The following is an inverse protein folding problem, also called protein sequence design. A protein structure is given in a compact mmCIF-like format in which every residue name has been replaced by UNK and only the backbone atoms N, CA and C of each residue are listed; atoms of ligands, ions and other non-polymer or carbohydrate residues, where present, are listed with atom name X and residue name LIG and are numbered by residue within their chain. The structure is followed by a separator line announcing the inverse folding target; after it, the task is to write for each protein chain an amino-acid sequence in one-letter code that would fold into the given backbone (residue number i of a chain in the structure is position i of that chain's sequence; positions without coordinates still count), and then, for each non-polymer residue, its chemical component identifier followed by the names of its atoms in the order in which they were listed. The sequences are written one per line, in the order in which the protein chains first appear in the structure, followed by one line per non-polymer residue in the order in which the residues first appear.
data_IF_998473190204
#
_entry.id   IF_998473190204
#
_cell.length_a   1.000
_cell.length_b   1.000
_cell.length_c   1.000
_cell.angle_alpha   90.00
_cell.angle_beta   90.00
_cell.angle_gamma   90.00
#
_symmetry.space_group_name_H-M   'P 1'
#
loop_
_entity.id
_entity.type
_entity.pdbx_description
1 polymer ?
#
# COMPACT_ATOMS: atom_id res chain seq x y z
N UNK A 1 -0.03 15.96 -13.71
CA UNK A 1 0.43 15.06 -12.54
C UNK A 1 -0.16 15.90 -10.90
N UNK A 2 -1.12 15.21 -10.36
CA UNK A 2 -1.76 15.61 -9.03
C UNK A 2 -0.77 15.46 -7.97
N UNK A 3 0.06 16.18 -7.43
CA UNK A 3 0.79 16.08 -6.30
C UNK A 3 0.22 16.53 -5.33
N UNK A 4 0.48 15.30 -4.13
CA UNK A 4 -0.09 14.81 -2.47
C UNK A 4 -1.80 15.02 -2.96
N UNK A 5 -2.41 14.94 -3.71
CA UNK A 5 -3.99 14.87 -3.92
C UNK A 5 -4.68 16.16 -4.04
N UNK A 6 -3.82 17.13 -4.62
CA UNK A 6 -4.26 18.10 -5.08
C UNK A 6 -4.36 18.46 -6.74
N UNK A 7 -4.76 19.52 -7.19
CA UNK A 7 -4.83 19.67 -8.85
C UNK A 7 -3.22 20.81 -8.97
N UNK A 8 -2.94 19.54 -10.31
CA UNK A 8 -1.34 20.54 -10.71
C UNK A 8 -1.91 22.20 -11.00
N UNK A 9 -0.90 22.50 -10.64
CA UNK A 9 -0.80 24.24 -11.08
C UNK A 9 -2.09 24.66 -12.44
N UNK A 10 -1.39 23.69 -13.52
CA UNK A 10 -2.38 23.89 -15.11
C UNK A 10 -3.27 23.50 -14.98
N UNK A 11 -3.78 22.37 -14.53
CA UNK A 11 -5.32 21.50 -14.25
C UNK A 11 -6.05 22.58 -13.09
N UNK A 12 -5.24 23.17 -12.44
CA UNK A 12 -6.14 24.28 -11.42
C UNK A 12 -6.24 25.60 -12.12
N UNK A 13 -5.54 25.91 -13.13
CA UNK A 13 -5.50 27.40 -13.74
C UNK A 13 -6.70 26.86 -14.85
N UNK A 14 -6.75 26.09 -15.49
CA UNK A 14 -8.15 25.60 -16.55
C UNK A 14 -8.83 25.57 -15.61
N UNK A 15 -9.36 24.83 -15.07
CA UNK A 15 -10.43 24.66 -14.14
C UNK A 15 -10.86 26.45 -13.33
N UNK A 16 -9.72 27.23 -12.79
CA UNK A 16 -10.68 28.17 -12.25
C UNK A 16 -10.98 29.31 -13.96
N UNK A 17 -10.41 29.05 -15.08
CA UNK A 17 -10.57 29.81 -16.20
C UNK A 17 -12.30 29.50 -16.66
N UNK A 18 -12.74 28.11 -16.75
CA UNK A 18 -13.70 27.43 -16.78
C UNK A 18 -14.92 28.06 -15.76
N UNK A 19 -14.58 28.08 -14.65
CA UNK A 19 -15.31 28.46 -13.51
C UNK A 19 -15.53 30.30 -13.84
N UNK A 20 -14.52 30.93 -14.00
CA UNK A 20 -14.64 32.46 -14.32
C UNK A 20 -15.32 32.06 -15.61
N UNK A 21 -15.62 31.59 -16.76
CA UNK A 21 -15.93 32.16 -17.93
C UNK A 21 -17.63 31.94 -18.41
N UNK A 22 -18.10 31.06 -17.11
CA UNK A 22 -19.02 30.37 -16.78
C UNK A 22 -20.36 31.16 -15.97
N UNK A 23 -20.14 32.42 -14.86
CA UNK A 23 -21.15 32.99 -14.13
C UNK A 23 -21.35 31.80 -13.37
N UNK A 24 -21.31 30.64 -12.80
CA UNK A 24 -22.06 30.19 -12.22
C UNK A 24 -22.34 30.08 -11.24
N UNK A 25 -23.63 30.12 -10.41
CA UNK A 25 -24.03 30.02 -9.29
C UNK A 25 -23.25 29.12 -8.46
N UNK A 26 -23.44 29.52 -7.09
CA UNK A 26 -22.57 28.52 -5.76
C UNK A 26 -22.68 27.19 -5.87
N UNK A 27 -24.30 26.82 -6.32
CA UNK A 27 -24.64 25.35 -6.05
C UNK A 27 -23.75 24.90 -7.51
N UNK A 28 -24.16 25.03 -8.54
CA UNK A 28 -23.76 24.70 -9.64
C UNK A 28 -22.46 24.30 -10.24
N UNK A 29 -21.56 25.29 -9.42
CA UNK A 29 -19.47 25.32 -8.84
C UNK A 29 -19.70 24.12 -8.48
N UNK A 30 -20.52 23.65 -6.95
CA UNK A 30 -20.21 22.98 -6.14
C UNK A 30 -20.33 21.80 -6.63
N UNK A 31 -21.38 21.85 -7.74
CA UNK A 31 -21.88 20.12 -8.25
C UNK A 31 -20.67 19.60 -8.99
N UNK A 32 -19.89 21.24 -9.51
CA UNK A 32 -19.43 20.58 -10.94
C UNK A 32 -18.15 20.28 -9.93
N UNK A 33 -17.20 20.59 -9.70
CA UNK A 33 -16.39 20.25 -8.22
C UNK A 33 -17.01 18.52 -7.65
N UNK A 34 -17.92 18.20 -7.08
CA UNK A 34 -18.19 17.15 -6.98
C UNK A 34 -18.02 16.18 -7.88
N UNK A 35 -18.69 16.22 -9.00
CA UNK A 35 -18.88 15.48 -10.55
C UNK A 35 -17.35 15.10 -11.12
N UNK A 36 -16.91 16.32 -10.89
CA UNK A 36 -15.33 16.00 -10.87
C UNK A 36 -14.68 15.03 -10.12
N UNK A 37 -14.55 15.30 -8.58
CA UNK A 37 -14.64 14.39 -7.87
C UNK A 37 -14.70 12.91 -8.41
N UNK A 38 -16.12 12.82 -8.52
CA UNK A 38 -16.76 11.46 -8.27
C UNK A 38 -16.37 10.80 -9.86
N UNK A 39 -16.90 11.28 -11.00
CA UNK A 39 -17.01 10.51 -12.52
C UNK A 39 -15.34 10.88 -12.99
N UNK A 40 -14.87 11.83 -12.46
CA UNK A 40 -13.39 12.02 -13.40
C UNK A 40 -12.25 11.49 -12.22
N UNK A 41 -11.90 12.22 -10.81
CA UNK A 41 -10.74 11.41 -10.32
C UNK A 41 -10.68 9.93 -9.57
N UNK A 42 -12.09 9.76 -9.05
CA UNK A 42 -11.97 8.36 -8.79
C UNK A 42 -12.29 7.26 -9.08
N UNK A 43 -13.17 7.96 -10.47
CA UNK A 43 -13.16 6.91 -11.22
C UNK A 43 -11.68 6.48 -11.93
N UNK A 44 -11.08 7.50 -12.28
CA UNK A 44 -9.61 7.51 -13.16
C UNK A 44 -8.14 6.32 -12.00
N UNK A 45 -8.93 6.74 -10.81
CA UNK A 45 -8.42 6.09 -9.75
C UNK A 45 -9.26 4.28 -9.99
N UNK A 46 -9.50 4.27 -9.83
CA UNK A 46 -10.15 2.70 -10.05
C UNK A 46 -9.68 2.07 -11.31
N UNK A 47 -9.62 2.58 -12.27
CA UNK A 47 -8.98 2.56 -13.45
C UNK A 47 -7.35 1.88 -13.35
N UNK A 48 -6.69 3.26 -12.70
CA UNK A 48 -5.41 3.07 -12.63
C UNK A 48 -4.93 1.58 -11.70
N UNK A 49 -5.86 1.50 -10.51
CA UNK A 49 -5.81 0.62 -9.39
C UNK A 49 -6.04 -0.67 -9.85
N UNK A 50 -7.31 -0.73 -11.29
CA UNK A 50 -7.43 -2.03 -11.74
C UNK A 50 -6.48 -2.80 -12.79
N UNK A 51 -6.06 -1.65 -13.70
CA UNK A 51 -4.66 -1.51 -14.66
C UNK A 51 -3.18 -1.73 -13.87
N UNK A 52 -3.11 -1.06 -12.34
CA UNK A 52 -1.75 -1.34 -12.14
C UNK A 52 -1.09 -0.50 -12.71
N UNK A 53 -1.17 0.68 -12.90
CA UNK A 53 -0.38 2.16 -13.31
C UNK A 53 -1.41 3.39 -12.43
N UNK A 54 0.04 3.97 -13.32
CA UNK A 54 -0.27 5.80 -12.46
C UNK A 54 -1.25 6.28 -13.07
N UNK A 55 -1.29 7.71 -12.74
CA UNK A 55 -2.40 8.10 -13.53
C UNK A 55 -1.58 8.85 -14.76
N UNK A 56 -0.54 8.72 -15.22
CA UNK A 56 0.32 9.08 -16.57
C UNK A 56 0.62 7.37 -17.48
N UNK A 57 -0.17 6.63 -16.74
CA UNK A 57 -0.13 5.34 -17.37
C UNK A 57 0.88 4.38 -17.30
N UNK A 58 2.00 4.43 -16.69
CA UNK A 58 3.22 3.52 -16.44
C UNK A 58 3.15 2.95 -15.52
N UNK A 59 3.22 1.57 -15.90
CA UNK A 59 2.70 0.42 -14.81
C UNK A 59 3.62 0.57 -13.10
N UNK A 60 2.80 -0.10 -12.34
CA UNK A 60 3.82 0.04 -11.19
C UNK A 60 4.65 -0.75 -10.97
N UNK A 61 5.79 -0.67 -10.04
CA UNK A 61 6.67 -1.57 -9.31
C UNK A 61 6.24 -2.64 -8.44
N UNK A 62 6.12 -3.55 -9.11
CA UNK A 62 6.08 -4.84 -8.29
C UNK A 62 5.99 -4.90 -7.30
N UNK A 63 5.47 -6.18 -6.45
CA UNK A 63 6.15 -6.72 -5.62
C UNK A 63 7.39 -7.71 -5.10
N UNK A 64 7.93 -6.74 -3.69
CA UNK A 64 8.86 -7.55 -3.80
C UNK A 64 8.79 -9.09 -3.29
N UNK A 65 7.80 -9.67 -2.83
CA UNK A 65 7.28 -11.41 -2.39
C UNK A 65 6.68 -11.63 -3.93
N UNK A 66 6.45 -12.98 -3.90
CA UNK A 66 6.52 -13.92 -4.29
C UNK A 66 5.11 -13.97 -5.00
N UNK A 67 3.94 -13.11 -4.36
CA UNK A 67 2.73 -12.70 -4.16
C UNK A 67 2.16 -12.63 -5.60
N UNK A 68 1.19 -13.36 -6.36
CA UNK A 68 0.85 -12.46 -7.82
C UNK A 68 -0.36 -11.94 -7.88
N UNK A 69 -1.05 -11.58 -6.68
CA UNK A 69 -1.95 -10.97 -6.60
C UNK A 69 -2.03 -9.34 -7.16
N UNK A 70 -3.35 -8.89 -7.84
CA UNK A 70 -2.70 -7.28 -7.88
C UNK A 70 -2.94 -6.45 -6.86
N UNK A 71 -2.02 -5.26 -6.80
CA UNK A 71 -2.15 -4.53 -5.26
C UNK A 71 -3.47 -3.72 -5.23
N UNK A 72 -3.70 -3.08 -3.75
CA UNK A 72 -4.68 -2.08 -4.07
C UNK A 72 -6.54 -2.53 -4.70
N UNK A 73 -6.48 -3.55 -4.86
CA UNK A 73 -7.76 -4.66 -5.65
C UNK A 73 -9.14 -3.86 -5.08
N UNK A 74 -9.39 -3.11 -4.09
CA UNK A 74 -10.56 -2.36 -3.46
C UNK A 74 -10.21 -0.92 -2.83
N UNK A 75 -9.07 -0.35 -2.76
CA UNK A 75 -8.89 0.85 -2.14
C UNK A 75 -9.44 2.32 -2.71
N UNK A 76 -10.03 1.99 -4.17
CA UNK A 76 -10.83 3.18 -4.65
C UNK A 76 -12.47 3.18 -4.31
N UNK A 77 -12.38 2.19 -3.84
CA UNK A 77 -13.37 1.87 -3.15
C UNK A 77 -13.73 2.89 -1.85
N UNK A 78 -12.75 2.90 -0.83
CA UNK A 78 -12.82 3.53 0.07
C UNK A 78 -12.48 4.88 0.32
N UNK A 79 -12.86 5.55 -1.52
CA UNK A 79 -12.54 6.95 -1.54
C UNK A 79 -14.10 7.61 -0.89
N UNK A 80 -14.17 8.82 -0.39
CA UNK A 80 -14.74 9.44 0.20
C UNK A 80 -14.79 10.88 -0.51
N UNK A 81 -16.00 11.71 -0.49
CA UNK A 81 -16.04 13.47 -1.13
C UNK A 81 -16.92 13.69 0.28
N UNK A 82 -16.14 14.70 0.98
CA UNK A 82 -16.58 15.48 1.54
C UNK A 82 -16.55 16.91 0.72
N UNK A 83 -18.14 17.61 0.80
CA UNK A 83 -18.37 19.16 0.26
C UNK A 83 -18.01 19.95 1.14
N UNK A 84 -17.00 21.23 0.53
CA UNK A 84 -17.01 22.49 1.56
C UNK A 84 -17.16 23.74 0.63
N UNK A 85 -18.62 23.93 0.18
CA UNK A 85 -19.05 25.17 0.34
C UNK A 85 -18.48 26.32 0.54
N UNK A 86 -17.93 26.70 2.07
CA UNK A 86 -17.61 27.60 1.81
C UNK A 86 -16.37 27.85 1.60
N UNK A 87 -15.48 27.42 0.83
CA UNK A 87 -14.41 27.80 0.20
C UNK A 87 -14.43 27.16 -1.23
N UNK A 88 -15.60 26.53 -1.48
CA UNK A 88 -15.97 26.31 -2.78
C UNK A 88 -15.14 24.94 -3.22
N UNK A 89 -14.78 23.98 -2.49
CA UNK A 89 -14.22 23.43 -2.63
C UNK A 89 -14.81 21.76 -2.54
N UNK A 90 -14.30 20.51 -2.76
CA UNK A 90 -14.30 19.31 -2.43
C UNK A 90 -13.25 18.59 -1.95
N UNK A 91 -13.12 18.23 -0.97
CA UNK A 91 -12.06 16.98 -0.38
C UNK A 91 -12.00 15.59 -0.47
N UNK A 92 -11.44 15.00 -1.28
CA UNK A 92 -11.50 13.46 -1.38
C UNK A 92 -10.60 12.74 -0.41
N UNK A 93 -10.73 11.73 0.31
CA UNK A 93 -9.99 11.12 1.50
C UNK A 93 -10.48 9.65 1.32
N UNK A 94 -9.53 8.87 2.16
CA UNK A 94 -9.83 7.55 2.59
C UNK A 94 -10.29 7.48 3.77
N UNK A 95 -11.32 7.10 3.67
CA UNK A 95 -12.27 6.44 4.62
C UNK A 95 -12.31 4.87 5.17
N UNK A 96 -12.23 4.50 6.35
CA UNK A 96 -12.27 2.70 6.94
C UNK A 96 -11.49 1.95 6.25
N UNK A 97 -11.55 1.09 5.84
CA UNK A 97 -10.99 -0.09 5.50
C UNK A 97 -9.87 -0.75 6.63
N UNK A 98 -10.42 -2.34 6.62
CA UNK A 98 -8.61 -2.61 7.80
C UNK A 98 -8.24 -3.58 6.86
N UNK A 99 -6.96 -2.58 6.08
CA UNK A 99 -5.64 -3.25 5.29
C UNK A 99 -5.32 -4.03 6.45
N UNK A 100 -5.03 -5.81 6.02
CA UNK A 100 -3.80 -6.46 7.47
C UNK A 100 -2.95 -6.91 7.14
N UNK A 101 -2.01 -6.21 7.24
CA UNK A 101 -0.24 -5.82 7.41
C UNK A 101 0.04 -6.76 8.86
N UNK A 102 -0.01 -7.83 8.82
CA UNK A 102 0.26 -8.63 10.42
C UNK A 102 -0.97 -8.70 10.54
N UNK A 103 -0.84 -8.92 12.20
CA UNK A 103 -1.60 -9.17 12.93
C UNK A 103 -2.63 -7.95 13.77
N UNK A 104 -2.27 -6.77 13.37
CA UNK A 104 -3.03 -5.50 13.21
C UNK A 104 -3.48 -5.07 12.43
N UNK A 105 -4.73 -4.28 11.97
CA UNK A 105 -5.25 -4.05 11.27
C UNK A 105 -4.89 -2.41 10.79
N UNK A 106 -4.42 -2.19 9.65
CA UNK A 106 -4.01 -0.75 9.43
C UNK A 106 -4.90 0.06 8.49
N UNK A 107 -5.68 1.16 8.70
CA UNK A 107 -6.34 2.31 8.29
C UNK A 107 -5.90 2.55 6.96
N UNK A 108 -6.90 2.16 5.85
CA UNK A 108 -7.16 3.19 4.29
C UNK A 108 -6.38 3.63 3.66
N UNK A 109 -6.07 5.46 4.92
CA UNK A 109 -5.79 6.45 4.77
C UNK A 109 -4.11 6.21 4.75
N UNK A 110 -3.75 5.54 5.81
CA UNK A 110 -2.29 5.33 6.04
C UNK A 110 -1.68 4.07 5.40
N UNK A 111 -2.32 3.69 4.25
CA UNK A 111 -1.62 2.44 3.19
C UNK A 111 -1.62 3.39 1.88
N UNK A 112 -3.25 4.04 1.69
CA UNK A 112 -3.23 4.67 0.55
C UNK A 112 -2.08 5.83 0.89
N UNK A 113 -1.72 6.82 1.60
CA UNK A 113 -1.13 7.93 1.41
C UNK A 113 0.88 6.74 1.19
N UNK A 114 0.83 6.03 1.90
CA UNK A 114 2.14 5.20 1.53
C UNK A 114 2.51 4.52 -0.07
N UNK A 115 1.64 3.83 -0.42
CA UNK A 115 1.53 3.68 -1.54
C UNK A 115 1.52 4.90 -2.55
N UNK A 116 0.68 5.93 -2.31
CA UNK A 116 0.55 7.12 -3.27
C UNK A 116 1.95 7.77 -3.16
N UNK A 117 3.26 7.92 -2.18
CA UNK A 117 4.11 8.75 -1.92
C UNK A 117 4.98 7.82 -2.29
N UNK A 118 5.14 6.61 -1.99
CA UNK A 118 5.94 5.63 -1.11
C UNK A 118 6.43 6.15 -0.02
N UNK A 119 7.53 5.04 0.73
CA UNK A 119 7.31 5.09 2.13
C UNK A 119 8.84 4.49 2.88
N UNK A 120 9.94 5.41 3.49
CA UNK A 120 10.65 4.63 4.38
C UNK A 120 10.61 4.17 5.32
N UNK A 121 10.56 3.39 5.94
CA UNK A 121 10.63 2.94 7.28
C UNK A 121 12.20 2.13 7.98
N UNK A 122 12.35 2.64 8.95
CA UNK A 122 13.12 1.74 9.76
C UNK A 122 12.43 1.02 10.80
N UNK A 123 12.67 -0.44 10.77
CA UNK A 123 12.41 -1.77 11.39
C UNK A 123 13.09 -1.96 12.47
N UNK A 124 12.92 -1.65 13.92
CA UNK A 124 13.89 -2.47 14.84
C UNK A 124 13.28 -4.33 14.77
N UNK A 125 14.65 -5.01 15.44
CA UNK A 125 14.16 -6.10 15.93
C UNK A 125 13.20 -6.13 16.77
N UNK A 126 13.44 -5.59 17.65
CA UNK A 126 12.61 -5.72 19.43
C UNK A 126 11.35 -5.48 18.97
N UNK A 127 10.82 -4.54 17.88
CA UNK A 127 9.24 -4.34 17.83
C UNK A 127 8.26 -5.29 16.96
N UNK A 128 9.11 -6.26 16.47
CA UNK A 128 8.18 -7.37 16.05
C UNK A 128 7.74 -8.53 17.05
N UNK A 129 6.61 -9.06 16.72
CA UNK A 129 5.98 -9.74 17.56
C UNK A 129 6.72 -10.66 17.65
N UNK A 130 7.34 -11.51 18.39
CA UNK A 130 7.97 -13.06 18.66
C UNK A 130 6.83 -13.62 19.18
N UNK A 131 5.80 -14.80 17.82
CA UNK A 131 5.50 -15.70 17.93
C UNK A 131 6.10 -16.64 19.17
N UNK A 132 5.56 -17.26 20.09
CA UNK A 132 6.19 -17.82 21.02
C UNK A 132 5.78 -19.37 20.17
N UNK A 133 7.40 -20.08 19.83
CA UNK A 133 6.91 -21.81 19.03
C UNK A 133 7.17 -22.41 20.04
N UNK A 134 6.48 -22.24 21.05
CA UNK A 134 6.14 -23.37 22.33
C UNK A 134 6.12 -24.66 22.35
N UNK A 135 6.80 -25.74 22.39
CA UNK A 135 6.21 -27.18 22.18
C UNK A 135 6.53 -27.42 20.59
N UNK A 136 6.96 -26.71 19.92
CA UNK A 136 7.21 -26.63 18.70
C UNK A 136 8.73 -27.65 18.19
N UNK A 137 8.61 -28.44 17.71
CA UNK A 137 10.42 -29.26 17.83
C UNK A 137 10.80 -28.58 16.01
N UNK A 138 12.09 -29.28 16.11
CA UNK A 138 12.80 -28.47 15.16
C UNK A 138 12.32 -29.15 13.63
N UNK A 139 12.45 -27.87 12.96
CA UNK A 139 11.95 -28.41 11.32
C UNK A 139 13.21 -29.65 10.65
N UNK A 140 12.35 -30.06 9.43
CA UNK A 140 13.52 -30.59 8.47
C UNK A 140 14.80 -29.97 7.72
N UNK A 141 13.98 -28.55 7.66
CA UNK A 141 15.04 -27.87 7.27
C UNK A 141 16.16 -27.37 8.28
N UNK A 142 15.65 -27.09 9.49
CA UNK A 142 16.51 -26.46 10.58
C UNK A 142 17.53 -27.95 10.88
N UNK A 143 17.16 -29.07 11.14
CA UNK A 143 17.59 -30.07 10.77
C UNK A 143 19.22 -30.21 10.07
N UNK A 144 18.46 -30.22 8.91
CA UNK A 144 19.19 -30.13 7.05
C UNK A 144 20.43 -29.01 7.76
N UNK A 145 20.41 -27.68 7.97
CA UNK A 145 20.75 -26.69 8.23
C UNK A 145 22.23 -26.73 9.08
N UNK A 146 21.41 -27.71 10.23
CA UNK A 146 22.44 -27.67 11.29
C UNK A 146 23.58 -28.69 10.89
N UNK A 147 23.19 -30.17 10.48
CA UNK A 147 24.30 -30.75 10.16
C UNK A 147 25.73 -30.04 9.40
N UNK A 148 24.87 -29.22 7.99
CA UNK A 148 25.40 -28.51 7.15
C UNK A 148 26.44 -27.92 7.54
N UNK A 149 26.07 -26.96 9.01
CA UNK A 149 26.46 -26.40 9.81
C UNK A 149 27.82 -26.97 10.67
N UNK A 150 27.81 -28.33 10.55
CA UNK A 150 28.59 -29.17 11.28
C UNK A 150 28.45 -29.45 12.48
N UNK A 151 26.73 -29.20 13.67
CA UNK A 151 26.09 -28.98 14.26
C UNK A 151 27.15 -30.99 14.66
N UNK A 152 27.17 -31.27 15.91
CA UNK A 152 27.73 -32.46 16.64
C UNK A 152 27.11 -32.42 18.04
N UNK A 153 26.90 -33.66 18.71
CA UNK A 153 26.88 -33.94 20.03
C UNK A 153 27.47 -34.90 20.60
N UNK A 154 27.81 -34.37 21.72
CA UNK A 154 29.10 -35.61 22.48
C UNK A 154 28.08 -36.80 23.30
N UNK A 155 27.95 -37.69 22.98
CA UNK A 155 27.65 -39.08 23.20
C UNK A 155 29.00 -39.77 23.80
N UNK A 156 29.26 -39.86 25.23
CA UNK A 156 29.93 -40.45 25.92
C UNK A 156 31.36 -39.67 25.99
N UNK A 157 32.46 -40.72 25.41
CA UNK A 157 33.54 -39.98 24.46
C UNK A 157 34.21 -38.86 23.64
N UNK A 158 32.98 -39.59 22.70
CA UNK A 158 33.36 -39.19 21.01
C UNK A 158 32.10 -38.14 20.99
N UNK A 159 32.18 -37.04 19.83
CA UNK A 159 31.28 -36.34 19.38
C UNK A 159 30.69 -36.44 17.63
N UNK A 160 29.56 -36.59 17.91
CA UNK A 160 28.53 -37.49 16.83
C UNK A 160 27.86 -36.28 16.17
N UNK A 161 28.09 -35.96 14.51
CA UNK A 161 26.93 -35.78 14.06
C UNK A 161 25.48 -36.36 14.04
N UNK A 162 24.42 -35.88 14.75
CA UNK A 162 22.83 -36.20 15.03
C UNK A 162 22.24 -36.32 13.50
N UNK A 163 21.59 -37.51 13.59
CA UNK A 163 20.66 -37.69 12.58
C UNK A 163 19.83 -36.63 12.74
N UNK A 164 18.77 -36.62 11.20
CA UNK A 164 17.78 -35.56 10.90
C UNK A 164 16.90 -36.28 12.20
N UNK A 165 16.47 -37.35 12.25
CA UNK A 165 15.21 -37.61 13.27
C UNK A 165 15.94 -37.36 14.64
N UNK A 166 16.42 -37.48 15.21
CA UNK A 166 17.43 -37.00 16.80
C UNK A 166 17.30 -35.52 16.88
N UNK A 167 17.98 -34.70 15.62
CA UNK A 167 17.23 -33.30 16.02
C UNK A 167 16.04 -32.82 15.92
N UNK A 168 14.97 -33.81 15.64
CA UNK A 168 13.58 -33.13 15.68
C UNK A 168 13.16 -33.71 16.71
N UNK A 169 13.78 -34.66 17.07
CA UNK A 169 12.71 -35.51 18.51
C UNK A 169 13.25 -34.82 19.57
N UNK A 170 14.96 -34.21 19.54
CA UNK A 170 15.19 -33.92 20.96
C UNK A 170 15.56 -32.06 20.98
N UNK A 171 14.99 -31.96 19.93
CA UNK A 171 15.69 -30.31 19.90
C UNK A 171 14.33 -29.43 19.34
N UNK A 172 14.01 -28.28 20.48
CA UNK A 172 13.15 -27.37 20.19
C UNK A 172 13.15 -26.46 19.18
N UNK A 173 12.36 -26.02 18.30
CA UNK A 173 12.49 -25.29 17.35
C UNK A 173 13.17 -23.89 17.49
N UNK A 174 13.04 -23.46 18.46
CA UNK A 174 13.61 -22.06 19.06
C UNK A 174 15.35 -22.58 19.04
N UNK A 175 15.52 -23.34 20.28
CA UNK A 175 17.07 -24.30 20.36
C UNK A 175 17.40 -24.48 18.79
N UNK A 176 16.83 -25.15 17.71
CA UNK A 176 17.80 -25.33 16.66
C UNK A 176 17.93 -24.18 16.02
N UNK A 177 16.92 -22.74 15.94
CA UNK A 177 17.19 -21.30 15.47
C UNK A 177 18.18 -21.00 15.98
N UNK A 178 18.69 -21.13 17.61
CA UNK A 178 19.47 -20.39 17.92
C UNK A 178 21.10 -20.94 17.92
N UNK A 179 21.02 -22.59 17.34
CA UNK A 179 22.33 -23.09 17.63
C UNK A 179 22.72 -22.90 16.15
N UNK A 180 21.78 -22.60 15.22
CA UNK A 180 21.87 -22.64 13.60
C UNK A 180 22.51 -20.99 13.57
N UNK A 181 22.14 -20.05 13.73
CA UNK A 181 22.75 -18.57 14.49
C UNK A 181 24.08 -18.39 15.00
N UNK A 182 24.25 -19.22 15.84
CA UNK A 182 25.62 -19.34 16.63
C UNK A 182 26.79 -19.78 15.55
N UNK A 183 26.10 -20.85 15.05
CA UNK A 183 27.41 -21.69 13.74
C UNK A 183 27.70 -21.01 12.70
N UNK A 184 26.18 -20.02 12.13
CA UNK A 184 26.49 -19.43 11.27
C UNK A 184 27.62 -18.26 11.85
N UNK A 185 27.98 -17.50 12.69
CA UNK A 185 28.87 -16.81 13.12
C UNK A 185 28.30 -15.38 12.57
N UNK A 186 27.17 -14.97 11.90
CA UNK A 186 27.03 -13.75 11.52
C UNK A 186 25.87 -12.60 12.67
N UNK A 187 26.58 -11.66 12.33
CA UNK A 187 26.18 -10.70 13.18
C UNK A 187 24.87 -10.31 13.06
N UNK A 188 23.76 -10.39 14.19
CA UNK A 188 22.17 -10.06 13.62
C UNK A 188 21.89 -9.19 13.76
N UNK A 189 21.56 -8.63 12.70
CA UNK A 189 20.89 -7.44 12.09
C UNK A 189 19.74 -6.52 13.47
N UNK A 190 20.09 -5.37 14.23
CA UNK A 190 19.19 -5.31 14.68
C UNK A 190 18.17 -4.13 14.57
N UNK A 191 17.97 -3.94 13.24
CA UNK A 191 17.46 -3.04 12.57
C UNK A 191 17.79 -2.80 11.20
N UNK A 192 16.70 -2.67 10.20
CA UNK A 192 16.80 -2.74 9.10
C UNK A 192 15.73 -1.61 8.28
N UNK A 193 16.50 -0.69 7.29
CA UNK A 193 14.99 0.00 6.39
C UNK A 193 14.61 -1.02 5.57
N UNK A 194 13.17 -0.38 4.99
CA UNK A 194 12.40 -1.20 3.91
C UNK A 194 12.09 0.45 3.38
N UNK A 195 12.36 0.03 1.99
CA UNK A 195 11.68 1.48 1.03
C UNK A 195 10.80 0.71 0.37
N UNK A 196 9.66 1.30 0.59
CA UNK A 196 8.17 0.93 -0.55
C UNK A 196 8.28 2.30 -1.53
N UNK A 197 8.44 1.67 -2.82
CA UNK A 197 8.30 2.47 -4.21
C UNK A 197 6.67 3.13 -3.60
N UNK A 198 6.98 3.96 -4.21
CA UNK A 198 5.39 4.96 -4.89
C UNK A 198 4.90 3.91 -5.87
N UNK A 199 3.53 4.19 -5.87
CA UNK A 199 2.93 3.64 -6.98
C UNK A 199 1.24 4.70 -6.97
N UNK A 200 1.22 5.59 -6.99
CA UNK A 200 0.42 6.77 -7.40
C UNK A 200 -0.51 6.14 -8.49
N UNK A 201 -2.20 6.01 -7.98
CA UNK A 201 -3.41 5.90 -7.79
C UNK A 201 -4.91 6.68 -8.51
N UNK A 202 -3.97 7.84 -7.49
CA UNK A 202 -5.03 8.94 -7.52
C UNK A 202 -4.11 9.93 -8.16
N UNK A 203 -5.21 10.67 -8.98
CA UNK A 203 -4.53 11.61 -9.76
C UNK A 203 -5.53 11.12 -11.63
N UNK A 204 -5.32 12.31 -12.36
CA UNK A 204 -5.39 11.86 -13.87
C UNK A 204 -4.39 12.81 -14.33
N UNK A 205 -4.07 12.51 -15.49
CA UNK A 205 -3.52 13.14 -16.81
C UNK A 205 -4.23 14.43 -17.18
N UNK A 206 -3.46 15.25 -17.73
CA UNK A 206 -3.81 16.74 -18.19
C UNK A 206 -4.89 16.38 -19.21
N UNK A 207 -4.58 15.54 -19.86
CA UNK A 207 -5.54 15.43 -21.32
C UNK A 207 -7.21 14.49 -20.63
N UNK A 208 -6.44 13.63 -19.52
CA UNK A 208 -8.03 12.88 -19.28
C UNK A 208 -9.03 13.72 -18.25
N UNK A 209 -8.31 15.29 -16.86
CA UNK A 209 -8.68 15.58 -16.60
C UNK A 209 -9.44 17.08 -17.81
N UNK A 210 -8.64 17.54 -18.96
CA UNK A 210 -9.50 18.26 -20.05
C UNK A 210 -11.39 17.51 -20.43
N UNK A 211 -10.78 16.24 -20.46
CA UNK A 211 -11.67 15.73 -21.11
C UNK A 211 -12.89 15.32 -19.94
N UNK A 212 -11.93 14.71 -18.94
CA UNK A 212 -12.93 15.13 -18.05
C UNK A 212 -13.96 15.92 -17.58
N UNK A 213 -13.12 17.54 -17.10
CA UNK A 213 -13.82 19.07 -16.99
C UNK A 213 -14.68 19.05 -18.48
N UNK A 214 -14.35 19.01 -19.79
CA UNK A 214 -15.47 19.04 -20.77
C UNK A 214 -16.72 18.37 -20.72
N UNK A 215 -16.56 17.15 -20.34
CA UNK A 215 -17.77 16.40 -20.34
C UNK A 215 -19.38 16.83 -19.40
N UNK A 216 -18.09 17.44 -18.24
CA UNK A 216 -18.61 17.98 -16.93
C UNK A 216 -19.63 19.19 -17.35
N UNK A 217 -18.61 19.68 -17.79
CA UNK A 217 -19.10 21.42 -18.26
C UNK A 217 -20.98 20.49 -19.18
N UNK A 218 -20.39 20.08 -20.70
CA UNK A 218 -21.47 19.75 -21.42
C UNK A 218 -22.68 19.40 -20.35
N UNK A 219 -22.35 18.31 -19.18
CA UNK A 219 -23.42 18.10 -18.35
C UNK A 219 -24.30 18.97 -17.36
N UNK A 220 -23.65 20.24 -17.45
CA UNK A 220 -23.92 21.41 -16.42
C UNK A 220 -25.06 21.85 -17.46
N UNK A 221 -24.34 22.07 -18.71
CA UNK A 221 -25.62 22.84 -19.96
C UNK A 221 -27.00 22.12 -20.37
N UNK A 222 -26.44 21.36 -20.64
CA UNK A 222 -27.97 20.09 -21.16
C UNK A 222 -28.56 19.37 -19.83
N UNK A 223 -30.06 20.03 -19.15
CA UNK A 223 -30.42 18.88 -18.08
C UNK A 223 -30.05 19.66 -16.95
N UNK A 224 -30.04 20.89 -16.50
CA UNK A 224 -29.18 21.43 -14.83
C UNK A 224 -30.55 21.21 -13.88
N UNK A 225 -31.78 20.65 -14.51
CA UNK A 225 -33.13 20.22 -13.32
C UNK A 225 -33.07 19.47 -12.76
N UNK A 226 -32.33 18.91 -11.82
CA UNK A 226 -32.30 17.35 -11.38
C UNK A 226 -31.91 17.79 -10.13
N UNK A 227 -32.53 17.90 -8.87
CA UNK A 227 -32.65 17.84 -7.47
C UNK A 227 -32.52 16.21 -7.47
N UNK A 228 -31.50 15.49 -6.89
CA UNK A 228 -30.95 14.45 -6.66
C UNK A 228 -29.86 14.87 -5.40
#
# INVERSE_FOLDING_TARGET
MFAGGELNKKQLAELRQALASLELPPKKRQRLLWRLAKYGLIAAAKRNVRNQQSPDGQPWPGRRTKRRGKMLRNMPKLLHIREMPEIAAVRVYLQGGGYRNGESPVPAGVVGYAQQNGMTMRINRSSGARGSNSGKMATVSQAKKLRLLGYQVKRGKRMVKPTYKQLMETMSYDQAGLLIRKLLGKTVKNSWTIDLPARAFLGMSDEEFNKALARQLQAIGFGWDVNA
#
